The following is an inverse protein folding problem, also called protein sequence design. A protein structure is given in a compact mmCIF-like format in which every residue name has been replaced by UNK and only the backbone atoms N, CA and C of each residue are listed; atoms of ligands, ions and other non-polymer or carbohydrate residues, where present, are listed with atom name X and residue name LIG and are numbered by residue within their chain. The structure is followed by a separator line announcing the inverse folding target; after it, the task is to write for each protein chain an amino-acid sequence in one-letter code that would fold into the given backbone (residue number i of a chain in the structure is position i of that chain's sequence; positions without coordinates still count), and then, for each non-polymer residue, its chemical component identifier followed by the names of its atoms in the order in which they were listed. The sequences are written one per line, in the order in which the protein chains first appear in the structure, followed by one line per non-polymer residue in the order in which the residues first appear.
data_IF_989915162546
#
_entry.id   IF_989915162546
#
_cell.length_a   1.000
_cell.length_b   1.000
_cell.length_c   1.000
_cell.angle_alpha   90.00
_cell.angle_beta   90.00
_cell.angle_gamma   90.00
#
_symmetry.space_group_name_H-M   'P 1'
#
loop_
_entity.id
_entity.type
_entity.pdbx_description
1 polymer ?
#
# COMPACT_ATOMS: atom_id res chain seq x y z
N UNK A 1 16.70 -31.13 -5.06
CA UNK A 1 16.68 -31.28 -3.99
C UNK A 1 16.42 -29.57 -3.68
N UNK A 2 14.79 -29.48 -3.88
CA UNK A 2 14.05 -27.87 -3.41
C UNK A 2 13.89 -27.68 -1.98
N UNK A 3 15.06 -26.83 -1.66
CA UNK A 3 14.64 -26.45 -0.02
C UNK A 3 13.69 -25.88 -0.12
N UNK A 4 13.13 -26.49 1.38
CA UNK A 4 11.54 -25.79 2.05
C UNK A 4 11.39 -24.53 2.13
N UNK A 5 10.75 -24.03 1.13
CA UNK A 5 10.55 -22.49 1.21
C UNK A 5 10.58 -22.37 2.79
N UNK A 6 10.86 -21.19 3.29
CA UNK A 6 10.43 -20.38 4.91
C UNK A 6 8.96 -20.36 5.02
N UNK A 7 8.43 -21.21 5.53
CA UNK A 7 6.36 -20.12 5.78
C UNK A 7 6.42 -18.61 6.43
N UNK A 8 6.67 -18.18 5.36
CA UNK A 8 6.23 -16.76 6.02
C UNK A 8 4.53 -16.97 5.69
N UNK A 9 3.73 -16.94 6.70
CA UNK A 9 2.64 -17.24 6.79
C UNK A 9 2.05 -15.66 6.21
N UNK A 10 2.61 -14.71 6.97
CA UNK A 10 2.02 -13.31 6.77
C UNK A 10 2.33 -13.01 4.96
N UNK A 11 3.27 -13.65 4.39
CA UNK A 11 4.28 -12.69 3.43
C UNK A 11 3.91 -13.84 1.97
N UNK A 12 2.59 -14.95 1.90
CA UNK A 12 2.96 -15.95 0.69
C UNK A 12 3.01 -15.82 -0.32
N UNK A 13 3.29 -14.21 -1.09
CA UNK A 13 3.18 -14.42 -2.66
C UNK A 13 4.74 -13.56 -2.53
N UNK A 14 5.08 -13.14 -1.51
CA UNK A 14 6.51 -12.35 -1.82
C UNK A 14 7.35 -12.82 -2.22
N UNK A 15 7.93 -14.03 -2.24
CA UNK A 15 8.72 -14.45 -3.31
C UNK A 15 8.18 -14.86 -5.25
N UNK A 16 6.98 -14.76 -4.93
CA UNK A 16 6.53 -14.69 -6.49
C UNK A 16 6.56 -13.12 -7.19
N UNK A 17 6.48 -12.55 -6.33
CA UNK A 17 6.19 -10.51 -6.63
C UNK A 17 7.69 -11.03 -6.93
N UNK A 18 8.83 -11.26 -6.10
CA UNK A 18 10.12 -10.59 -6.13
C UNK A 18 10.88 -11.70 -7.31
N UNK A 19 10.40 -12.75 -7.68
CA UNK A 19 10.91 -13.34 -9.31
C UNK A 19 10.19 -12.30 -10.36
N UNK A 20 9.22 -11.65 -10.02
CA UNK A 20 8.57 -10.44 -11.17
C UNK A 20 9.13 -9.69 -11.33
N UNK A 21 9.43 -8.90 -10.30
CA UNK A 21 10.68 -7.73 -10.15
C UNK A 21 11.80 -7.77 -10.76
N UNK A 22 12.50 -8.93 -11.63
CA UNK A 22 13.16 -9.03 -12.02
C UNK A 22 13.34 -8.66 -12.89
N UNK A 23 11.98 -9.11 -13.98
CA UNK A 23 11.79 -8.26 -15.40
C UNK A 23 12.00 -7.30 -15.67
N UNK A 24 13.05 -6.78 -16.88
CA UNK A 24 14.10 -5.30 -17.16
C UNK A 24 12.85 -4.27 -16.76
N UNK A 25 11.32 -4.68 -17.20
CA UNK A 25 10.62 -3.19 -17.55
C UNK A 25 10.36 -2.76 -15.38
N UNK A 26 10.33 -3.37 -15.07
CA UNK A 26 10.17 -3.50 -13.15
C UNK A 26 11.64 -3.05 -12.87
N UNK A 27 12.55 -3.32 -13.06
CA UNK A 27 13.88 -2.74 -12.82
C UNK A 27 14.11 -1.55 -13.04
N UNK A 28 13.68 -1.27 -14.40
CA UNK A 28 13.94 -0.06 -15.40
C UNK A 28 12.69 0.70 -14.53
N UNK A 29 11.41 0.85 -14.07
CA UNK A 29 10.34 1.26 -13.13
C UNK A 29 11.00 1.63 -11.56
N UNK A 30 12.26 0.96 -11.44
CA UNK A 30 12.28 1.01 -10.09
C UNK A 30 13.71 2.49 -10.54
N UNK A 31 14.60 2.12 -11.49
CA UNK A 31 15.51 3.26 -11.90
C UNK A 31 14.72 4.34 -11.94
N UNK A 32 14.07 4.11 -12.59
CA UNK A 32 14.00 5.89 -13.22
C UNK A 32 12.76 6.39 -12.03
N UNK A 33 11.92 5.71 -11.29
CA UNK A 33 11.63 6.25 -9.72
C UNK A 33 12.71 6.97 -9.21
N UNK A 34 13.62 6.08 -8.57
CA UNK A 34 15.31 6.51 -8.14
C UNK A 34 15.05 7.78 -8.24
N UNK A 35 15.20 8.22 -9.34
CA UNK A 35 15.52 9.31 -9.85
C UNK A 35 14.51 10.89 -9.57
N UNK A 36 13.71 10.33 -8.95
CA UNK A 36 12.40 11.53 -8.38
C UNK A 36 12.29 12.35 -9.40
N UNK A 37 11.66 12.11 -10.56
CA UNK A 37 11.28 13.10 -11.91
C UNK A 37 10.23 13.72 -10.98
N UNK A 38 10.03 14.66 -12.27
CA UNK A 38 8.70 15.46 -11.51
C UNK A 38 7.28 15.06 -12.44
N UNK A 39 7.54 14.52 -13.71
CA UNK A 39 6.71 13.39 -13.90
C UNK A 39 6.97 11.77 -14.12
N UNK A 40 6.51 11.04 -13.94
CA UNK A 40 6.41 9.65 -14.27
C UNK A 40 5.16 8.78 -14.43
N UNK A 41 4.99 8.83 -15.87
CA UNK A 41 3.76 8.06 -16.45
C UNK A 41 3.73 6.65 -16.92
N UNK A 42 3.29 5.44 -16.45
CA UNK A 42 3.18 4.37 -16.54
C UNK A 42 1.64 3.78 -16.95
N UNK A 43 1.84 3.46 -17.83
CA UNK A 43 0.90 2.43 -18.92
C UNK A 43 0.87 0.69 -18.24
N UNK A 44 0.09 0.29 -18.34
CA UNK A 44 -0.47 -1.45 -17.91
C UNK A 44 -1.64 -1.85 -17.70
N UNK A 45 -2.28 -3.15 -18.03
CA UNK A 45 -3.04 -3.81 -17.37
C UNK A 45 -3.56 -3.63 -15.89
N UNK A 46 -4.68 -3.32 -15.51
CA UNK A 46 -4.95 -3.29 -13.68
C UNK A 46 -4.41 -4.43 -12.94
N UNK A 47 -4.16 -5.42 -13.97
CA UNK A 47 -3.02 -6.93 -12.61
C UNK A 47 -1.51 -6.38 -12.73
N UNK A 48 -0.81 -5.09 -13.29
CA UNK A 48 -0.24 -4.71 -13.19
C UNK A 48 0.44 -3.55 -11.86
N UNK A 49 -0.81 -3.41 -11.01
CA UNK A 49 -0.72 -2.51 -10.08
C UNK A 49 0.04 -3.01 -8.94
N UNK A 50 -0.38 -4.69 -8.61
CA UNK A 50 0.59 -5.00 -7.65
C UNK A 50 2.11 -4.73 -7.67
N UNK A 51 2.62 -5.63 -8.45
CA UNK A 51 3.67 -5.44 -9.48
C UNK A 51 4.71 -3.85 -9.49
N UNK A 52 4.34 -2.91 -10.10
CA UNK A 52 4.63 -1.49 -9.96
C UNK A 52 4.71 -1.13 -9.05
N UNK A 53 3.42 -1.19 -7.67
CA UNK A 53 3.56 -0.62 -6.50
C UNK A 53 4.72 -1.45 -5.77
N UNK A 54 4.98 -2.50 -5.53
CA UNK A 54 6.36 -3.57 -4.90
C UNK A 54 7.28 -2.51 -6.03
N UNK A 55 7.57 -3.09 -6.83
CA UNK A 55 9.04 -2.18 -7.43
C UNK A 55 9.17 -0.76 -6.97
N UNK A 56 7.94 0.39 -6.84
CA UNK A 56 8.25 1.36 -6.05
C UNK A 56 8.53 1.84 -4.75
N UNK A 57 7.86 0.69 -4.15
CA UNK A 57 7.86 0.61 -2.94
C UNK A 57 9.59 -0.02 -2.25
N UNK A 58 10.31 -0.42 -3.17
CA UNK A 58 11.57 -0.86 -2.99
C UNK A 58 12.43 0.77 -2.56
N UNK A 59 12.18 2.01 -2.77
CA UNK A 59 12.31 2.73 -3.05
C UNK A 59 12.71 3.88 -1.65
N UNK A 60 11.46 3.35 -1.15
CA UNK A 60 10.68 4.04 0.61
C UNK A 60 9.48 3.95 0.38
N UNK A 61 9.02 4.34 1.95
CA UNK A 61 7.63 4.27 1.91
C UNK A 61 6.63 5.02 0.23
N UNK A 62 5.28 4.10 0.61
CA UNK A 62 4.68 4.71 -0.93
C UNK A 62 3.17 4.92 -0.70
N UNK A 63 2.39 6.08 -0.90
CA UNK A 63 1.17 6.43 -1.37
C UNK A 63 0.15 5.53 -2.52
N UNK A 64 -0.61 5.06 -2.21
CA UNK A 64 -1.29 4.14 -3.07
C UNK A 64 -2.45 4.55 -3.16
N UNK A 65 -3.02 5.59 -4.12
CA UNK A 65 -4.08 5.71 -4.36
C UNK A 65 -5.22 5.19 -5.72
N UNK A 66 -6.37 4.88 -5.09
CA UNK A 66 -7.50 4.17 -5.85
C UNK A 66 -8.13 5.11 -5.90
N UNK A 67 -9.38 4.95 -6.82
CA UNK A 67 -10.75 5.59 -7.54
C UNK A 67 -11.55 5.61 -6.54
N UNK A 68 -12.60 4.22 -6.04
CA UNK A 68 -13.00 3.48 -5.41
C UNK A 68 -12.51 2.65 -3.90
N UNK A 69 -13.47 2.66 -2.89
CA UNK A 69 -13.07 1.87 -1.97
C UNK A 69 -12.75 0.40 -2.06
N UNK A 70 -13.40 0.04 -2.63
CA UNK A 70 -13.18 -1.60 -3.32
C UNK A 70 -11.96 -2.24 -3.97
N UNK A 71 -11.49 -0.73 -5.21
CA UNK A 71 -10.00 -1.05 -5.56
C UNK A 71 -8.92 -0.73 -4.35
N UNK A 72 -8.69 -0.30 -3.30
CA UNK A 72 -8.22 0.21 -2.38
C UNK A 72 -8.50 -1.81 -1.05
N UNK A 73 -9.37 -1.88 -1.11
CA UNK A 73 -9.44 -3.31 -0.69
C UNK A 73 -9.35 -4.59 -0.97
N UNK A 74 -9.31 -4.61 -2.20
CA UNK A 74 -8.55 -5.99 -2.97
C UNK A 74 -7.16 -5.31 -3.09
N UNK A 75 -6.96 -4.04 -3.63
CA UNK A 75 -5.36 -3.99 -3.46
C UNK A 75 -4.42 -3.89 -2.33
N UNK A 76 -4.98 -3.61 -1.08
CA UNK A 76 -4.39 -3.87 0.06
C UNK A 76 -4.78 -5.37 0.58
N UNK A 77 -5.53 -6.32 0.39
CA UNK A 77 -5.35 -7.18 0.41
C UNK A 77 -3.65 -8.30 0.00
N UNK A 78 -3.87 -7.68 -1.64
CA UNK A 78 -3.02 -8.50 -2.33
C UNK A 78 -1.43 -7.93 -1.79
N UNK A 79 -1.28 -6.44 -1.29
CA UNK A 79 -0.22 -5.96 -0.85
C UNK A 79 0.44 -6.24 0.42
N UNK A 80 -0.89 -7.15 1.38
CA UNK A 80 -0.86 -7.85 2.87
C UNK A 80 -0.29 -9.33 2.62
N UNK A 81 -0.40 -10.10 0.80
CA UNK A 81 0.24 -10.83 0.39
C UNK A 81 1.88 -11.20 0.31
N UNK A 82 2.17 -9.62 0.40
CA UNK A 82 3.79 -9.25 0.57
C UNK A 82 4.33 -8.50 0.82
N UNK A 83 3.95 -7.87 2.02
CA UNK A 83 4.41 -6.62 2.47
C UNK A 83 4.01 -7.31 4.31
N UNK A 84 2.63 -7.95 4.26
CA UNK A 84 2.22 -8.21 5.80
C UNK A 84 1.64 -6.74 6.56
N UNK A 85 1.76 -6.75 7.63
CA UNK A 85 1.44 -5.63 8.16
C UNK A 85 2.44 -4.52 7.70
N UNK A 86 2.80 -4.23 7.07
CA UNK A 86 3.43 -3.29 6.31
C UNK A 86 3.00 -2.73 5.50
N UNK A 87 1.81 -3.34 4.85
CA UNK A 87 1.00 -2.65 3.93
C UNK A 87 -0.23 -2.30 4.48
N UNK A 88 -0.76 -1.27 4.57
CA UNK A 88 -2.37 -0.64 5.31
C UNK A 88 -3.58 0.17 4.44
N UNK A 89 -4.49 0.02 5.09
CA UNK A 89 -5.32 0.62 4.00
C UNK A 89 -5.60 2.31 4.93
N UNK A 90 -5.97 3.59 4.31
CA UNK A 90 -5.90 4.32 5.41
C UNK A 90 -7.74 4.55 4.35
N UNK A 91 -8.60 4.34 5.39
CA UNK A 91 -9.59 4.41 5.08
C UNK A 91 -10.82 5.63 4.86
N UNK A 92 -12.13 5.59 3.80
CA UNK A 92 -12.28 6.78 3.69
C UNK A 92 -13.53 6.78 4.53
N UNK A 93 -14.66 7.75 5.22
CA UNK A 93 -15.17 8.10 5.95
C UNK A 93 -16.83 7.42 5.04
N UNK A 94 -17.18 7.05 5.43
CA UNK A 94 -18.72 6.50 4.98
C UNK A 94 -19.65 7.78 4.15
N UNK A 95 -19.69 8.65 5.61
CA UNK A 95 -20.62 9.90 5.54
C UNK A 95 -19.85 11.00 4.96
N UNK A 96 -20.04 12.34 4.30
CA UNK A 96 -19.41 13.58 3.96
C UNK A 96 -19.22 14.43 4.94
N UNK A 97 -18.18 15.11 4.62
CA UNK A 97 -17.50 16.24 5.15
C UNK A 97 -18.16 17.22 6.14
N UNK A 98 -19.34 17.44 5.82
CA UNK A 98 -20.50 18.29 6.10
C UNK A 98 -21.70 17.66 6.22
N UNK A 99 -21.38 16.10 6.09
CA UNK A 99 -22.86 15.97 6.74
C UNK A 99 -23.30 15.74 8.32
N UNK A 100 -24.19 16.13 8.46
CA UNK A 100 -25.04 15.56 9.87
C UNK A 100 -25.04 14.19 10.79
N UNK A 101 -23.80 13.53 10.27
CA UNK A 101 -24.36 12.16 11.17
C UNK A 101 -22.30 11.74 10.75
N UNK A 102 -21.91 10.97 11.42
CA UNK A 102 -20.79 10.73 12.73
C UNK A 102 -19.99 9.71 11.10
N UNK A 103 -18.58 9.64 11.09
CA UNK A 103 -18.45 8.45 10.99
C UNK A 103 -18.77 7.32 11.39
N UNK A 104 -18.22 5.78 10.79
CA UNK A 104 -18.21 5.01 11.73
C UNK A 104 -16.95 4.65 12.66
N UNK A 105 -17.06 4.34 13.62
CA UNK A 105 -16.21 4.30 14.89
C UNK A 105 -14.87 3.83 14.84
N UNK A 106 -15.09 2.53 13.61
CA UNK A 106 -14.16 1.77 13.13
C UNK A 106 -13.08 2.01 12.54
N UNK A 107 -13.94 3.45 11.48
CA UNK A 107 -13.26 3.61 10.33
C UNK A 107 -12.59 5.28 11.06
N UNK A 108 -13.15 5.80 12.03
CA UNK A 108 -12.18 6.68 12.89
C UNK A 108 -11.39 5.84 13.42
N UNK A 109 -10.88 4.91 14.21
CA UNK A 109 -9.90 4.35 14.82
C UNK A 109 -9.23 3.58 13.84
N UNK A 110 -9.83 3.30 12.30
CA UNK A 110 -8.37 2.62 11.47
C UNK A 110 -7.97 3.89 11.35
N UNK A 111 -8.06 5.07 10.90
CA UNK A 111 -7.52 6.12 10.37
C UNK A 111 -6.59 6.64 11.47
N UNK A 112 -7.39 7.00 12.92
CA UNK A 112 -6.20 7.34 13.66
C UNK A 112 -4.76 6.61 13.74
N UNK A 113 -5.10 5.08 13.96
CA UNK A 113 -4.23 4.06 14.22
C UNK A 113 -3.62 4.39 13.11
N UNK A 114 -3.67 4.78 12.12
CA UNK A 114 -2.41 4.48 10.81
C UNK A 114 -1.71 5.82 10.90
N UNK A 115 -2.45 6.78 10.94
CA UNK A 115 -1.65 8.25 11.21
C UNK A 115 -0.41 8.07 12.55
N UNK A 116 -1.31 7.53 13.64
CA UNK A 116 -0.29 7.20 14.75
C UNK A 116 0.81 6.34 14.09
N UNK A 117 0.85 5.34 13.27
CA UNK A 117 1.73 4.41 12.67
C UNK A 117 2.96 5.75 12.00
N UNK A 118 2.11 6.20 10.91
CA UNK A 118 3.20 6.82 9.99
C UNK A 118 3.61 8.24 11.21
N UNK A 119 3.42 8.38 12.18
CA UNK A 119 4.23 9.27 13.43
C UNK A 119 4.92 8.58 14.02
N UNK A 120 5.10 7.55 13.81
CA UNK A 120 5.91 7.11 15.10
C UNK A 120 6.06 5.34 14.24
N UNK A 121 6.75 5.50 13.57
CA UNK A 121 7.02 4.40 12.82
C UNK A 121 8.26 3.16 13.22
N UNK A 122 8.70 3.77 14.25
CA UNK A 122 9.81 2.47 15.57
C UNK A 122 9.15 2.31 16.40
N UNK A 123 7.77 2.57 16.92
CA UNK A 123 7.29 2.21 17.63
C UNK A 123 6.35 0.27 17.58
N UNK A 124 7.54 -0.21 18.75
CA UNK A 124 7.07 -2.06 18.39
C UNK A 124 5.83 -2.18 18.88
N UNK A 125 4.89 -1.16 19.51
CA UNK A 125 3.55 -1.35 20.00
C UNK A 125 2.88 -1.53 18.82
N UNK A 126 3.17 -0.84 17.71
CA UNK A 126 2.05 -0.26 16.77
C UNK A 126 2.40 -1.09 15.30
N UNK A 127 3.05 -2.57 15.52
CA UNK A 127 3.73 -3.23 14.46
C UNK A 127 4.37 -2.89 13.56
N UNK A 128 4.87 -3.83 12.35
CA UNK A 128 6.37 -2.81 11.82
C UNK A 128 5.94 -1.68 11.04
N UNK A 129 7.03 -0.78 10.71
CA UNK A 129 7.36 0.39 10.02
C UNK A 129 6.13 0.15 8.36
N UNK A 130 5.58 0.89 8.07
CA UNK A 130 4.58 0.70 6.76
C UNK A 130 5.34 1.42 5.40
N UNK A 131 5.23 0.23 4.93
CA UNK A 131 6.07 0.29 3.79
C UNK A 131 5.02 0.76 2.56
N UNK A 132 3.52 0.55 2.47
CA UNK A 132 2.89 0.74 1.56
C UNK A 132 1.81 1.34 2.54
N UNK A 133 0.61 2.46 2.07
CA UNK A 133 -0.38 3.04 2.52
C UNK A 133 -1.47 2.89 1.07
N UNK A 134 -2.65 2.25 1.03
CA UNK A 134 -3.36 2.42 0.22
C UNK A 134 -4.46 3.18 0.79
N UNK A 135 -4.85 3.96 -0.26
CA UNK A 135 -6.32 4.92 0.11
C UNK A 135 -6.98 5.66 -1.18
N UNK A 136 -8.43 6.02 -0.91
CA UNK A 136 -9.00 6.11 -2.08
C UNK A 136 -8.68 7.83 -2.06
N UNK A 137 -9.12 8.57 -3.14
CA UNK A 137 -9.00 9.67 -3.63
C UNK A 137 -10.10 10.26 -2.60
N UNK A 138 -11.29 9.96 -2.45
CA UNK A 138 -11.87 10.80 -1.39
C UNK A 138 -10.97 10.94 0.05
N UNK A 139 -10.75 9.58 0.58
CA UNK A 139 -9.53 9.98 1.92
C UNK A 139 -8.62 10.99 1.48
N UNK A 140 -7.89 11.08 0.24
CA UNK A 140 -6.76 11.98 0.09
C UNK A 140 -6.79 13.17 0.12
N UNK A 141 -8.57 13.79 -0.60
CA UNK A 141 -8.84 15.09 -0.95
C UNK A 141 -9.48 15.59 0.61
N UNK A 142 -10.02 14.80 1.00
CA UNK A 142 -10.74 15.05 2.78
C UNK A 142 -9.93 15.67 3.83
N UNK A 143 -10.39 16.75 4.11
CA UNK A 143 -9.69 17.40 5.24
C UNK A 143 -9.58 16.39 6.53
N UNK A 144 -8.48 16.90 7.52
CA UNK A 144 -8.13 16.24 8.90
C UNK A 144 -7.87 17.74 9.35
#
# INVERSE_FOLDING_TARGET
MTSPGHPSAQTPIAGLVDLALTAPVFAELAQRAAARPAELALVGPASAQLYATCALARGGPLLVVTATGREADDLTAELRGVFGDAAALFPSWETLPHERLSPGVDTVGARLMLLRRLAHPDDPGLGPPLRVVVTTVRSLLQPM
#
